data_IF_974014280508
#
_entry.id   IF_974014280508
#
_cell.length_a   1.000
_cell.length_b   1.000
_cell.length_c   1.000
_cell.angle_alpha   90.00
_cell.angle_beta   90.00
_cell.angle_gamma   90.00
#
_symmetry.space_group_name_H-M   'P 1'
#
loop_
_entity.id
_entity.type
_entity.pdbx_description
1 polymer ?
#
# COMPACT_ATOMS: atom_id res chain seq x y z
N UNK A 1 -9.39 -15.99 -15.34
CA UNK A 1 -9.05 -14.60 -14.25
C UNK A 1 -8.57 -14.69 -13.24
N UNK A 2 -7.31 -14.42 -12.86
CA UNK A 2 -6.74 -14.36 -11.56
C UNK A 2 -7.34 -12.90 -10.30
N UNK A 3 -8.11 -14.38 -9.51
CA UNK A 3 -8.73 -13.07 -8.55
C UNK A 3 -7.86 -13.01 -6.73
N UNK A 4 -7.49 -11.79 -6.67
CA UNK A 4 -6.94 -12.14 -5.65
C UNK A 4 -7.93 -11.21 -4.07
N UNK A 5 -7.61 -12.04 -3.22
CA UNK A 5 -8.17 -11.40 -1.66
C UNK A 5 -7.42 -9.88 -1.62
N UNK A 6 -8.56 -9.04 -0.69
CA UNK A 6 -7.65 -7.97 -0.27
C UNK A 6 -8.11 -7.95 0.92
N UNK A 7 -7.00 -6.57 1.72
CA UNK A 7 -7.65 -6.05 2.99
C UNK A 7 -8.55 -5.06 3.13
N UNK A 8 -9.91 -5.16 3.76
CA UNK A 8 -10.50 -3.84 3.88
C UNK A 8 -9.93 -2.42 4.71
N UNK A 9 -8.99 -2.58 5.33
CA UNK A 9 -8.36 -1.61 6.38
C UNK A 9 -7.51 -0.89 5.04
N UNK A 10 -6.75 -1.49 3.96
CA UNK A 10 -6.34 -0.67 2.93
C UNK A 10 -7.36 -0.60 1.69
N UNK A 11 -8.13 -0.42 1.93
CA UNK A 11 -9.65 -0.56 0.57
C UNK A 11 -10.00 1.44 1.03
N UNK A 12 -9.77 2.10 -0.37
CA UNK A 12 -9.86 3.62 -1.02
C UNK A 12 -11.31 3.22 -1.89
N UNK A 13 -11.72 4.08 -1.18
CA UNK A 13 -13.83 3.60 -1.92
C UNK A 13 -14.26 2.65 -1.02
N UNK A 14 -15.79 2.57 -1.60
CA UNK A 14 -16.93 1.31 -1.53
C UNK A 14 -16.24 0.32 -1.13
N UNK A 15 -16.91 -0.78 -0.61
CA UNK A 15 -16.40 -2.23 -0.07
C UNK A 15 -17.76 -2.92 -1.07
N UNK A 16 -18.86 -2.39 -1.15
CA UNK A 16 -19.38 -2.47 -1.89
C UNK A 16 -19.98 -2.40 -3.66
N UNK A 17 -18.24 -1.83 -4.11
CA UNK A 17 -17.91 -1.33 -5.39
C UNK A 17 -18.35 -2.88 -6.64
N UNK A 18 -19.19 -2.41 -7.39
CA UNK A 18 -18.95 -3.72 -8.81
C UNK A 18 -17.46 -3.96 -9.08
N UNK A 19 -16.51 -3.02 -8.53
CA UNK A 19 -15.66 -3.66 -9.56
C UNK A 19 -14.24 -2.89 -8.31
N UNK A 20 -13.06 -3.76 -8.04
CA UNK A 20 -12.31 -4.06 -7.10
C UNK A 20 -11.25 -3.66 -7.74
N UNK A 21 -10.07 -2.61 -7.75
CA UNK A 21 -8.87 -2.88 -8.39
C UNK A 21 -7.94 -3.26 -7.08
N UNK A 22 -7.57 -4.52 -7.62
CA UNK A 22 -5.96 -4.52 -6.30
C UNK A 22 -4.64 -4.48 -6.78
N UNK A 23 -4.03 -3.33 -6.33
CA UNK A 23 -2.91 -3.01 -6.82
C UNK A 23 -1.42 -3.15 -5.64
N UNK A 24 -0.88 -3.88 -6.46
CA UNK A 24 0.62 -4.29 -6.14
C UNK A 24 1.44 -3.17 -6.54
N UNK A 25 2.23 -2.96 -5.50
CA UNK A 25 3.01 -1.45 -5.17
C UNK A 25 4.25 -1.54 -4.93
N UNK A 26 5.13 -0.43 -5.11
CA UNK A 26 6.49 -0.48 -4.42
C UNK A 26 6.46 1.18 -4.45
N UNK A 27 6.66 1.41 -2.98
CA UNK A 27 6.88 2.85 -2.59
C UNK A 27 7.94 3.65 -3.49
N UNK A 28 9.06 2.87 -3.54
CA UNK A 28 10.34 3.55 -4.70
C UNK A 28 10.11 3.23 -6.24
N UNK A 29 9.03 2.47 -6.67
CA UNK A 29 9.18 2.07 -7.69
C UNK A 29 8.80 3.58 -8.66
N UNK A 30 9.26 4.05 -9.87
CA UNK A 30 9.22 5.47 -10.53
C UNK A 30 7.62 5.05 -11.16
N UNK A 31 7.20 3.94 -11.95
CA UNK A 31 6.04 3.56 -12.31
C UNK A 31 4.93 3.74 -11.75
N UNK A 32 5.23 2.56 -10.17
CA UNK A 32 3.94 3.24 -9.20
C UNK A 32 3.56 4.87 -8.90
N UNK A 33 4.72 5.33 -8.79
CA UNK A 33 4.41 6.98 -8.76
C UNK A 33 4.05 7.65 -9.72
N UNK A 34 4.34 7.26 -11.11
CA UNK A 34 3.58 7.70 -12.16
C UNK A 34 2.02 7.30 -12.44
N UNK A 35 1.95 6.25 -11.83
CA UNK A 35 0.35 5.48 -12.09
C UNK A 35 -1.02 5.80 -10.81
N UNK A 36 0.16 6.20 -9.84
CA UNK A 36 -1.22 6.44 -8.31
C UNK A 36 -1.83 8.23 -8.86
N UNK A 37 -1.20 9.00 -9.64
CA UNK A 37 -2.22 10.15 -9.71
C UNK A 37 -3.66 9.47 -10.95
N UNK A 38 -3.11 8.51 -11.64
CA UNK A 38 -4.18 8.07 -12.73
C UNK A 38 -5.37 7.01 -11.98
N UNK A 39 -4.70 6.53 -10.87
CA UNK A 39 -5.30 5.27 -10.15
C UNK A 39 -6.57 6.52 -9.41
N UNK A 40 -5.96 7.78 -8.85
CA UNK A 40 -6.91 8.89 -7.97
C UNK A 40 -8.10 9.51 -8.91
N UNK A 41 -7.36 9.48 -10.36
CA UNK A 41 -8.33 10.20 -11.19
C UNK A 41 -10.05 9.10 -11.30
N UNK A 42 -9.30 8.23 -11.57
CA UNK A 42 -10.15 6.87 -11.88
C UNK A 42 -10.98 6.51 -10.98
N UNK A 43 -10.68 6.54 -9.30
CA UNK A 43 -11.61 6.31 -8.36
C UNK A 43 -12.33 7.56 -8.51
N UNK A 44 -12.09 9.09 -8.85
CA UNK A 44 -12.94 10.33 -8.48
C UNK A 44 -14.20 10.19 -9.87
N UNK A 45 -13.58 9.44 -11.13
CA UNK A 45 -14.68 9.72 -12.44
C UNK A 45 -15.44 8.28 -12.29
N UNK A 46 -14.88 7.42 -11.56
CA UNK A 46 -15.70 6.15 -11.21
C UNK A 46 -16.08 6.19 -9.74
N UNK A 47 -16.46 7.25 -8.98
CA UNK A 47 -17.09 6.42 -7.11
C UNK A 47 -18.57 6.27 -7.22
N UNK A 48 -17.91 5.33 -5.88
CA UNK A 48 -19.23 4.24 -5.96
C UNK A 48 -18.96 2.92 -6.39
N UNK A 49 -18.52 3.15 -7.74
CA UNK A 49 -19.01 1.97 -9.02
C UNK A 49 -17.12 1.61 -9.00
N UNK A 50 -15.85 2.40 -8.82
CA UNK A 50 -14.84 1.37 -8.91
C UNK A 50 -14.09 1.63 -7.31
N UNK A 51 -13.00 0.25 -6.23
CA UNK A 51 -12.34 0.52 -5.56
C UNK A 51 -10.91 0.53 -5.43
N UNK A 52 -10.01 0.73 -5.09
CA UNK A 52 -8.69 0.16 -5.34
C UNK A 52 -8.45 -0.08 -3.57
N UNK A 53 -7.85 -1.47 -3.95
CA UNK A 53 -6.87 -2.22 -2.41
C UNK A 53 -5.42 -2.08 -2.66
N UNK A 54 -5.15 -2.11 -1.57
CA UNK A 54 -3.85 -1.80 -1.89
C UNK A 54 -3.49 -3.05 -1.07
N UNK A 55 -1.86 -3.77 -1.90
CA UNK A 55 -1.32 -4.72 -1.48
C UNK A 55 0.32 -4.38 -1.59
N UNK A 56 1.57 -4.66 -0.88
CA UNK A 56 2.58 -4.95 -1.08
C UNK A 56 3.19 -5.07 -1.77
N UNK A 57 4.23 -4.80 -2.48
CA UNK A 57 5.71 -6.11 -3.39
C UNK A 57 6.62 -4.91 -3.55
N UNK A 58 7.62 -5.17 -2.84
CA UNK A 58 8.94 -4.27 -2.42
C UNK A 58 9.83 -4.97 -3.60
N UNK A 59 10.29 -4.44 -4.61
CA UNK A 59 11.29 -4.93 -5.16
C UNK A 59 12.89 -4.95 -4.67
N UNK A 60 12.89 -5.48 -3.67
CA UNK A 60 14.18 -5.55 -2.81
C UNK A 60 15.32 -5.88 -3.34
N UNK A 61 15.50 -6.36 -4.29
CA UNK A 61 17.00 -6.26 -4.96
C UNK A 61 17.22 -4.98 -5.50
N UNK A 62 16.62 -4.12 -6.03
CA UNK A 62 16.58 -3.07 -7.03
C UNK A 62 16.22 -1.97 -5.78
N UNK A 63 15.71 -2.00 -5.46
CA UNK A 63 14.74 -0.71 -4.13
C UNK A 63 14.88 -0.94 -2.96
N UNK A 64 16.42 -0.31 -2.43
CA UNK A 64 16.37 -0.87 -1.00
C UNK A 64 15.52 0.13 0.00
N UNK A 65 15.22 1.28 -0.02
CA UNK A 65 13.71 1.49 0.70
C UNK A 65 12.82 1.09 0.22
N UNK A 66 12.50 0.14 -0.25
CA UNK A 66 10.91 -0.38 -0.26
C UNK A 66 9.93 -1.06 0.49
N UNK A 67 11.27 -2.03 1.11
CA UNK A 67 10.58 -2.52 2.38
C UNK A 67 10.65 -2.02 3.43
N UNK A 68 11.36 -0.77 3.47
CA UNK A 68 11.13 0.04 4.82
C UNK A 68 9.75 0.99 4.59
N UNK A 69 9.61 1.37 3.79
CA UNK A 69 8.21 2.31 3.02
C UNK A 69 7.19 1.36 3.18
N UNK A 70 7.29 0.14 2.84
CA UNK A 70 6.09 -0.74 3.16
C UNK A 70 5.72 -0.68 4.39
N UNK A 71 6.90 -1.19 5.60
CA UNK A 71 6.87 -1.32 7.13
C UNK A 71 6.13 0.13 7.14
N UNK A 72 6.79 1.50 7.06
CA UNK A 72 6.26 2.44 7.46
C UNK A 72 4.67 2.80 7.03
N UNK A 73 4.24 2.07 5.78
CA UNK A 73 2.86 2.57 5.48
C UNK A 73 1.59 1.74 6.36
N UNK A 74 2.17 0.71 7.02
CA UNK A 74 1.17 -0.10 7.85
C UNK A 74 1.67 0.62 9.13
N UNK A 75 3.01 1.02 9.54
CA UNK A 75 2.95 1.71 10.93
C UNK A 75 1.75 2.61 10.43
N UNK A 76 1.49 3.78 9.69
CA UNK A 76 0.81 4.82 9.51
C UNK A 76 -0.81 3.99 9.28
N UNK A 77 -0.86 3.10 8.84
CA UNK A 77 -2.68 2.19 9.04
C UNK A 77 -2.50 1.89 10.74
N UNK A 78 -2.29 1.50 11.32
CA UNK A 78 -1.94 1.49 12.61
C UNK A 78 -2.63 2.50 13.39
N UNK A 79 -2.43 3.65 12.96
CA UNK A 79 -2.81 4.90 13.39
C UNK A 79 -4.45 5.45 12.56
N UNK A 80 -4.51 4.70 11.71
CA UNK A 80 -5.95 5.39 10.93
C UNK A 80 -5.81 6.14 9.76
N UNK A 81 -4.28 6.23 9.16
CA UNK A 81 -3.92 7.11 8.38
C UNK A 81 -3.03 6.64 6.80
N UNK A 82 -3.69 5.18 6.57
CA UNK A 82 -2.97 4.53 5.51
C UNK A 82 -2.69 5.40 4.24
N UNK A 83 -3.90 5.61 3.94
CA UNK A 83 -4.07 6.56 2.17
C UNK A 83 -3.58 7.69 2.17
N UNK A 84 -3.45 8.62 3.42
CA UNK A 84 -2.78 9.79 3.73
C UNK A 84 -1.23 9.79 3.65
N UNK A 85 -1.07 8.60 4.46
CA UNK A 85 0.14 8.19 4.30
C UNK A 85 1.21 8.28 3.01
N UNK A 86 0.41 6.96 2.01
CA UNK A 86 0.14 6.35 1.20
C UNK A 86 0.59 7.36 -0.21
N UNK A 87 -0.37 8.09 -0.11
CA UNK A 87 -0.30 9.46 -1.07
C UNK A 87 1.07 10.46 -1.04
N UNK A 88 1.16 10.75 0.54
CA UNK A 88 2.53 11.69 0.89
C UNK A 88 3.71 10.79 0.28
N UNK A 89 3.91 9.58 0.46
CA UNK A 89 5.08 8.54 -0.20
C UNK A 89 5.40 8.52 -1.36
N UNK A 90 3.94 8.69 -2.33
CA UNK A 90 4.29 8.77 -3.58
C UNK A 90 4.64 10.32 -4.19
N UNK A 91 3.81 11.25 -3.65
CA UNK A 91 4.42 12.43 -3.27
C UNK A 91 5.71 13.03 -3.00
N UNK A 92 6.98 12.37 -2.46
CA UNK A 92 7.70 12.44 -2.05
C UNK A 92 8.93 11.54 -2.07
N UNK A 93 9.00 10.94 -3.07
CA UNK A 93 10.05 9.90 -3.46
C UNK A 93 11.10 9.60 -2.96
N UNK A 94 12.00 10.79 -2.92
CA UNK A 94 12.92 11.17 -2.39
C UNK A 94 13.56 11.04 -0.49
N UNK A 95 12.12 10.82 0.01
CA UNK A 95 11.77 10.88 1.45
C UNK A 95 11.58 9.56 2.04
N UNK A 96 12.27 8.82 1.13
CA UNK A 96 12.25 6.95 2.29
C UNK A 96 12.86 6.56 2.81
N UNK A 97 14.11 6.99 2.82
CA UNK A 97 14.49 6.60 4.08
C UNK A 97 14.19 6.92 5.37
N UNK A 98 15.03 6.36 6.55
CA UNK A 98 14.05 6.33 7.70
C UNK A 98 13.69 7.79 8.15
N UNK A 99 14.28 8.50 8.18
CA UNK A 99 14.68 9.87 8.74
C UNK A 99 13.13 11.11 7.83
N UNK A 100 13.34 10.83 6.87
CA UNK A 100 12.10 11.12 5.40
C UNK A 100 10.62 10.15 6.11
N UNK A 101 10.94 9.02 6.07
CA UNK A 101 9.63 8.30 6.61
C UNK A 101 8.65 9.12 7.90
N UNK A 102 10.10 8.94 8.95
CA UNK A 102 9.68 9.65 10.74
C UNK A 102 8.86 11.05 10.01
N UNK A 103 9.66 12.20 9.11
CA UNK A 103 9.14 13.38 8.68
C UNK A 103 8.02 13.27 8.21
N UNK A 104 7.58 12.30 7.42
CA UNK A 104 6.13 12.22 6.63
C UNK A 104 5.26 11.70 7.44
N UNK A 105 5.42 11.01 8.24
CA UNK A 105 4.61 10.76 9.62
C UNK A 105 4.35 11.49 10.82
N UNK A 106 5.06 12.45 10.85
CA UNK A 106 4.90 13.83 11.87
C UNK A 106 3.92 14.95 10.76
N UNK A 107 4.27 14.88 9.98
CA UNK A 107 3.22 16.35 8.95
C UNK A 107 2.22 15.69 9.09
N UNK A 108 1.90 14.18 8.85
CA UNK A 108 0.41 13.61 9.14
C UNK A 108 -0.07 13.89 10.62
N UNK A 109 0.43 13.98 11.78
CA UNK A 109 0.02 14.07 13.44
C UNK A 109 0.06 12.86 13.67
N UNK A 110 0.82 11.93 12.82
CA UNK A 110 0.84 10.74 13.67
C UNK A 110 1.94 10.93 14.93
N UNK A 111 1.57 9.97 15.88
CA UNK A 111 2.03 9.61 17.10
C UNK A 111 3.02 8.94 16.87
N UNK A 112 4.81 9.91 16.97
CA UNK A 112 6.01 10.06 16.47
C UNK A 112 6.81 8.82 17.39
N UNK A 113 6.20 8.39 18.38
CA UNK A 113 6.82 7.54 19.48
C UNK A 113 6.34 6.19 19.10
N UNK A 114 5.25 6.05 18.82
CA UNK A 114 4.58 4.65 18.35
C UNK A 114 5.10 4.60 17.02
N UNK A 115 4.68 5.20 16.00
CA UNK A 115 5.63 5.22 14.21
C UNK A 115 6.75 4.47 14.64
N UNK A 116 7.48 5.40 15.10
CA UNK A 116 9.15 4.79 15.12
C UNK A 116 9.23 3.37 15.66
N UNK A 117 8.38 3.73 17.26
CA UNK A 117 8.76 1.84 17.85
C UNK A 117 8.17 1.08 16.74
N UNK A 118 6.98 1.41 16.29
CA UNK A 118 6.22 0.45 15.09
C UNK A 118 7.57 -0.11 14.13
N UNK A 119 7.94 1.02 13.27
CA UNK A 119 8.92 0.73 11.95
C UNK A 119 10.45 -0.30 12.74
N UNK A 120 11.10 0.17 14.39
CA UNK A 120 12.18 -0.23 14.17
C UNK A 120 11.63 -1.92 14.18
N UNK A 121 10.69 -2.08 15.06
CA UNK A 121 10.14 -3.59 15.41
C UNK A 121 9.97 -4.55 14.67
N UNK A 122 9.73 -4.15 12.91
CA UNK A 122 9.56 -5.04 11.87
C UNK A 122 9.02 -5.96 12.08
N UNK A 123 7.79 -5.68 12.45
CA UNK A 123 5.78 -6.24 12.98
C UNK A 123 5.61 -6.81 12.00
N UNK A 124 5.72 -6.01 10.76
CA UNK A 124 5.02 -6.11 9.56
C UNK A 124 5.50 -6.71 7.81
N UNK A 125 6.93 -7.18 8.65
CA UNK A 125 7.98 -8.11 7.72
C UNK A 125 6.71 -8.92 7.13
N UNK A 126 6.25 -10.04 7.88
CA UNK A 126 5.46 -11.24 7.79
C UNK A 126 4.06 -10.85 6.34
N UNK A 127 3.42 -10.02 6.75
CA UNK A 127 2.14 -9.11 6.07
C UNK A 127 2.53 -8.59 4.51
N UNK A 128 3.93 -8.30 4.92
CA UNK A 128 4.10 -7.59 3.38
C UNK A 128 4.78 -8.75 2.74
N UNK A 129 5.30 -9.72 3.30
CA UNK A 129 6.26 -11.45 2.63
C UNK A 129 4.80 -11.89 2.24
N UNK A 130 3.77 -11.99 2.39
CA UNK A 130 2.25 -12.64 2.28
C UNK A 130 2.11 -11.70 1.02
N UNK A 131 1.64 -10.38 1.06
CA UNK A 131 1.52 -9.57 0.09
C UNK A 131 2.34 -9.93 -1.16
N UNK A 132 3.35 -10.37 -0.54
CA UNK A 132 4.77 -10.62 -1.95
C UNK A 132 4.46 -11.65 -2.82
N UNK A 133 4.24 -12.50 -1.64
CA UNK A 133 4.03 -14.28 -2.66
C UNK A 133 2.65 -14.48 -2.84
N UNK A 134 1.77 -13.32 -2.51
CA UNK A 134 0.47 -13.52 -3.18
C UNK A 134 0.58 -13.14 -4.63
N UNK A 135 1.23 -11.90 -4.77
CA UNK A 135 1.48 -11.33 -6.06
C UNK A 135 2.48 -12.32 -6.66
N UNK A 136 3.66 -12.90 -6.50
CA UNK A 136 4.16 -13.95 -7.76
C UNK A 136 3.40 -14.67 -7.97
N UNK A 137 2.55 -15.22 -6.74
CA UNK A 137 1.66 -16.95 -7.42
C UNK A 137 0.54 -16.00 -8.15
N UNK A 138 0.27 -15.10 -8.35
CA UNK A 138 -0.76 -14.04 -9.09
C UNK A 138 0.04 -14.28 -10.37
N UNK A 139 1.02 -14.11 -10.75
CA UNK A 139 2.13 -14.40 -11.75
C UNK A 139 2.41 -12.88 -12.18
N UNK A 140 2.25 -12.14 -11.07
CA UNK A 140 2.81 -10.55 -10.84
C UNK A 140 4.71 -10.84 -10.62
N UNK A 141 5.53 -10.18 -11.75
CA UNK A 141 6.73 -10.10 -11.97
C UNK A 141 7.39 -8.93 -11.50
N UNK A 142 6.80 -8.09 -11.32
CA UNK A 142 7.24 -6.24 -10.99
C UNK A 142 6.10 -5.21 -10.67
N UNK A 143 6.35 -4.05 -10.47
CA UNK A 143 5.58 -2.97 -10.24
C UNK A 143 5.53 -1.85 -11.06
N UNK A 144 4.27 -1.10 -11.36
CA UNK A 144 2.60 -1.76 -10.87
C UNK A 144 2.10 -3.06 -11.19
N UNK A 145 1.68 -3.77 -10.41
CA UNK A 145 0.70 -4.74 -10.96
C UNK A 145 -1.05 -4.55 -10.60
N UNK A 146 -1.88 -4.87 -11.31
CA UNK A 146 -3.44 -4.67 -11.42
C UNK A 146 -4.02 -5.85 -11.43
N UNK A 147 -4.67 -6.32 -10.37
CA UNK A 147 -5.29 -7.26 -11.06
C UNK A 147 -6.83 -7.13 -10.53
N UNK A 148 -7.77 -8.16 -10.81
CA UNK A 148 -9.59 -7.86 -10.57
C UNK A 148 -9.30 -8.51 -9.03
N UNK A 149 -10.23 -7.59 -7.77
CA UNK A 149 -10.25 -8.05 -6.69
C UNK A 149 -11.63 -8.53 -6.45
N UNK A 150 -11.10 -9.76 -5.56
CA UNK A 150 -12.65 -10.23 -4.55
C UNK A 150 -12.69 -10.13 -3.16
N UNK A 151 -13.35 -9.69 -2.56
CA UNK A 151 -13.15 -9.50 -1.42
C UNK A 151 -13.52 -10.81 0.02
N UNK A 152 -12.34 -10.98 0.10
CA UNK A 152 -12.28 -11.74 1.62
C UNK A 152 -12.90 -11.21 2.77
N UNK A 153 -14.22 -11.09 3.05
CA UNK A 153 -14.48 -10.92 4.22
C UNK A 153 -13.33 -12.17 5.20
N UNK A 154 -12.72 -11.40 6.25
CA UNK A 154 -12.20 -12.39 7.34
C UNK A 154 -13.13 -13.15 7.96
N UNK A 155 -14.07 -14.32 7.72
CA UNK A 155 -14.36 -15.51 8.60
C UNK A 155 -13.36 -15.20 10.05
N UNK A 156 -14.16 -14.67 11.38
CA UNK A 156 -13.67 -14.39 12.54
C UNK A 156 -12.53 -13.59 12.84
N UNK A 157 -13.32 -12.55 13.70
CA UNK A 157 -12.76 -12.05 15.07
C UNK A 157 -14.20 -12.23 16.01
#
# INVERSE_FOLDING_TARGET
>A
KVEVTYDPARLRGSPKAPVVIVEFSDFQCPYCQAVAPTLKKLLLKYEGRVSLAYRDLPLRDIHPQAQLAAEASRCALEQGKFWEYHDLLFENPNKLNREGLVEQARRLKLDEKRFDSCLSSGKHKTQIEQDLQLGLRAGLTGTPGSLNGTGSCPAGA
#
